data_IF_712010062362
#
_entry.id   IF_712010062362
#
_cell.length_a   1.000
_cell.length_b   1.000
_cell.length_c   1.000
_cell.angle_alpha   90.00
_cell.angle_beta   90.00
_cell.angle_gamma   90.00
#
_symmetry.space_group_name_H-M   'P 1'
#
loop_
_entity.id
_entity.type
_entity.pdbx_description
1 polymer ?
#
# COMPACT_ATOMS: atom_id res chain seq x y z
N UNK A 1 -2.18 3.20 -23.58
CA UNK A 1 -1.92 4.59 -23.78
C UNK A 1 -1.72 5.25 -22.57
N UNK A 2 -1.88 5.02 -21.46
CA UNK A 2 -2.08 5.73 -20.27
C UNK A 2 -0.61 5.57 -19.37
N UNK A 3 0.46 4.64 -19.48
CA UNK A 3 1.75 4.50 -19.28
C UNK A 3 2.62 5.68 -20.24
N UNK A 4 2.48 5.61 -21.26
CA UNK A 4 3.08 6.68 -22.79
C UNK A 4 2.45 7.75 -22.54
N UNK A 5 1.79 8.01 -21.87
CA UNK A 5 0.76 9.52 -21.83
C UNK A 5 1.34 10.07 -20.34
N UNK A 6 1.86 9.24 -19.18
CA UNK A 6 2.80 9.47 -18.03
C UNK A 6 3.94 9.94 -18.24
N UNK A 7 4.60 9.22 -19.01
CA UNK A 7 6.03 9.42 -19.51
C UNK A 7 6.27 10.36 -20.64
N UNK A 8 5.60 10.79 -21.40
CA UNK A 8 5.45 12.12 -22.29
C UNK A 8 4.56 13.30 -21.31
N UNK A 9 4.30 13.31 -20.40
CA UNK A 9 3.58 14.56 -19.59
C UNK A 9 4.86 14.90 -19.01
N UNK A 10 4.66 16.14 -18.74
CA UNK A 10 5.71 17.28 -18.39
C UNK A 10 5.73 17.15 -17.00
N UNK A 11 7.03 17.11 -16.56
CA UNK A 11 6.92 17.79 -14.70
C UNK A 11 7.08 18.50 -14.35
N UNK A 12 5.49 19.25 -13.45
CA UNK A 12 5.67 20.01 -13.13
C UNK A 12 5.59 20.19 -11.42
N UNK A 13 6.33 21.13 -10.86
CA UNK A 13 6.54 21.16 -9.37
C UNK A 13 6.33 22.47 -9.32
N UNK A 14 5.46 22.49 -8.24
CA UNK A 14 5.15 24.07 -7.41
C UNK A 14 6.11 24.68 -6.43
N UNK A 15 5.76 25.87 -6.98
CA UNK A 15 7.10 27.14 -6.56
C UNK A 15 6.79 27.03 -5.30
N UNK A 16 5.81 26.76 -4.73
CA UNK A 16 6.36 27.14 -2.87
C UNK A 16 6.63 25.29 -2.52
N UNK A 17 6.80 24.33 -3.57
CA UNK A 17 6.42 23.26 -2.90
C UNK A 17 8.32 22.75 -2.14
N UNK A 18 8.19 21.94 -0.99
CA UNK A 18 9.96 21.85 -0.83
C UNK A 18 10.71 20.68 -1.58
N UNK A 19 10.89 21.10 -2.85
CA UNK A 19 11.44 20.64 -3.55
C UNK A 19 12.27 19.13 -3.12
N UNK A 20 12.92 19.03 -2.48
CA UNK A 20 13.56 17.78 -1.65
C UNK A 20 13.06 17.01 -1.37
N UNK A 21 11.93 17.38 -0.32
CA UNK A 21 10.73 16.30 0.14
C UNK A 21 9.74 15.69 -0.96
N UNK A 22 9.44 16.71 -1.63
CA UNK A 22 8.88 16.32 -2.80
C UNK A 22 8.65 15.14 -3.66
N UNK A 23 10.23 15.33 -4.44
CA UNK A 23 11.00 14.21 -5.34
C UNK A 23 10.69 12.92 -4.56
N UNK A 24 11.00 13.16 -3.01
CA UNK A 24 11.70 11.90 -2.25
C UNK A 24 10.21 11.20 -2.30
N UNK A 25 9.14 11.36 -1.93
CA UNK A 25 7.67 11.16 -1.70
C UNK A 25 7.26 9.77 -2.98
N UNK A 26 7.63 10.13 -4.37
CA UNK A 26 7.36 8.78 -5.19
C UNK A 26 8.15 8.07 -4.89
N UNK A 27 9.48 8.53 -4.32
CA UNK A 27 10.56 7.51 -4.96
C UNK A 27 10.37 6.20 -3.50
N UNK A 28 10.44 6.85 -2.26
CA UNK A 28 9.12 6.00 -1.32
C UNK A 28 8.26 4.99 -1.73
N UNK A 29 7.40 5.71 -2.50
CA UNK A 29 6.58 4.75 -2.85
C UNK A 29 6.67 3.54 -3.46
N UNK A 30 7.20 4.17 -4.70
CA UNK A 30 8.23 2.90 -5.67
C UNK A 30 8.75 1.56 -4.96
N UNK A 31 9.89 2.36 -3.94
CA UNK A 31 10.85 1.48 -3.00
C UNK A 31 9.79 1.00 -2.36
N UNK A 32 8.61 0.91 -1.73
CA UNK A 32 8.24 -0.06 -0.68
C UNK A 32 7.13 -0.98 -1.63
N UNK A 33 6.84 -0.61 -2.98
CA UNK A 33 6.72 -1.66 -3.39
C UNK A 33 7.56 -3.02 -3.69
N UNK A 34 8.46 -2.57 -4.69
CA UNK A 34 10.19 -3.68 -4.68
C UNK A 34 10.05 -4.25 -3.69
N UNK A 35 10.10 -3.73 -2.39
CA UNK A 35 10.44 -4.23 -1.20
C UNK A 35 9.36 -5.00 -0.20
N UNK A 36 8.10 -4.97 -0.97
CA UNK A 36 7.16 -5.53 -0.41
C UNK A 36 7.38 -7.22 -1.34
N UNK A 37 7.38 -7.26 -2.82
CA UNK A 37 8.17 -8.36 -3.47
C UNK A 37 9.05 -9.38 -3.26
N UNK A 38 10.01 -8.39 -2.21
CA UNK A 38 11.52 -8.87 -2.13
C UNK A 38 10.98 -10.41 -0.84
N UNK A 39 9.78 -10.53 -0.94
CA UNK A 39 9.82 -11.68 0.62
C UNK A 39 8.28 -12.57 -0.14
N UNK A 40 7.45 -12.27 -1.31
CA UNK A 40 6.16 -13.06 -1.86
C UNK A 40 7.16 -13.96 -2.63
N UNK A 41 6.55 -15.37 -2.14
CA UNK A 41 7.39 -16.50 -2.92
C UNK A 41 6.28 -16.46 -4.26
N UNK A 42 6.87 -16.58 -5.32
CA UNK A 42 6.41 -16.78 -6.44
C UNK A 42 5.99 -18.06 -7.03
N UNK A 43 7.19 -18.76 -6.76
CA UNK A 43 6.93 -20.50 -6.82
C UNK A 43 7.79 -21.08 -5.75
N UNK A 44 8.12 -21.96 -5.25
CA UNK A 44 8.80 -22.84 -4.46
C UNK A 44 10.32 -22.69 -4.79
N UNK A 45 10.76 -22.33 -5.47
CA UNK A 45 12.11 -22.75 -6.30
C UNK A 45 12.43 -20.86 -6.29
N UNK A 46 11.63 -19.88 -6.44
CA UNK A 46 11.83 -18.63 -6.94
C UNK A 46 11.28 -17.65 -5.54
N UNK A 47 12.26 -17.15 -4.46
CA UNK A 47 11.75 -16.80 -3.41
C UNK A 47 13.13 -15.67 -3.21
N UNK A 48 12.88 -14.45 -3.25
CA UNK A 48 13.33 -13.70 -3.24
C UNK A 48 14.29 -13.50 -1.67
N UNK A 49 13.46 -13.68 -0.45
CA UNK A 49 14.33 -13.76 0.34
C UNK A 49 13.70 -14.80 1.37
N UNK A 50 13.74 -15.93 1.58
CA UNK A 50 13.26 -16.69 2.81
C UNK A 50 13.17 -15.99 4.64
N UNK A 51 12.57 -15.38 4.96
CA UNK A 51 12.46 -14.77 6.35
C UNK A 51 11.52 -15.25 7.16
N UNK A 52 12.19 -15.71 8.63
CA UNK A 52 10.99 -16.67 9.11
C UNK A 52 9.62 -15.55 9.90
N UNK A 53 10.28 -14.44 9.37
CA UNK A 53 8.96 -13.33 9.97
C UNK A 53 8.50 -12.41 8.89
N UNK A 54 8.45 -13.45 7.75
CA UNK A 54 8.07 -12.66 6.59
C UNK A 54 6.70 -12.15 6.49
N UNK A 55 5.73 -12.74 6.92
CA UNK A 55 4.02 -11.88 7.54
C UNK A 55 4.48 -10.18 8.40
N UNK A 56 5.40 -10.16 9.21
CA UNK A 56 5.71 -9.12 10.30
C UNK A 56 6.42 -7.82 9.11
N UNK A 57 7.33 -8.49 8.81
CA UNK A 57 8.22 -7.73 7.23
C UNK A 57 7.04 -6.80 6.42
N UNK A 58 6.28 -8.28 5.84
CA UNK A 58 5.20 -7.20 4.77
C UNK A 58 4.70 -6.44 5.67
N UNK A 59 3.99 -6.61 6.71
CA UNK A 59 3.09 -5.72 7.38
C UNK A 59 3.87 -3.83 7.35
N UNK A 60 5.29 -4.37 8.14
CA UNK A 60 6.03 -3.24 8.37
C UNK A 60 6.52 -2.49 7.15
N UNK A 61 6.73 -2.97 6.08
CA UNK A 61 6.67 -2.38 4.36
C UNK A 61 5.65 -1.76 3.99
N UNK A 62 4.51 -2.54 4.30
CA UNK A 62 3.13 -1.54 4.20
C UNK A 62 2.95 -0.13 4.76
N UNK A 63 3.49 -0.54 6.00
CA UNK A 63 2.94 0.73 6.95
C UNK A 63 3.79 1.78 6.54
N UNK A 64 5.03 1.51 6.00
CA UNK A 64 5.71 2.62 5.47
C UNK A 64 5.05 3.61 3.89
N UNK A 65 4.29 3.01 3.40
CA UNK A 65 3.22 3.37 2.40
C UNK A 65 2.33 4.45 2.94
N UNK A 66 1.61 4.40 4.01
CA UNK A 66 1.26 5.61 5.02
C UNK A 66 1.96 6.88 5.03
N UNK A 67 3.37 6.41 5.47
CA UNK A 67 4.28 7.94 5.37
C UNK A 67 4.54 8.52 3.91
N UNK A 68 4.33 7.97 3.16
CA UNK A 68 4.21 8.36 1.55
C UNK A 68 3.66 9.56 1.53
N UNK A 69 2.42 9.43 2.07
CA UNK A 69 1.04 9.72 1.73
C UNK A 69 1.27 11.30 2.65
N UNK A 70 2.00 11.10 3.54
CA UNK A 70 1.80 12.09 4.82
C UNK A 70 2.90 13.02 4.10
N UNK A 71 3.99 11.98 3.53
CA UNK A 71 5.53 12.93 2.99
C UNK A 71 4.48 13.89 1.44
N UNK A 72 4.00 13.52 0.78
CA UNK A 72 3.48 13.76 -0.22
C UNK A 72 2.17 15.12 -0.27
N UNK A 73 1.55 14.92 0.43
CA UNK A 73 0.98 15.88 1.24
C UNK A 73 1.06 17.15 1.52
N UNK A 74 2.32 16.86 2.50
CA UNK A 74 3.08 18.10 2.88
C UNK A 74 4.07 18.81 2.34
N UNK A 75 4.68 17.66 1.64
CA UNK A 75 5.91 18.51 0.30
C UNK A 75 4.78 19.45 -0.65
N UNK A 76 3.62 19.14 -1.10
CA UNK A 76 2.58 19.84 -2.09
C UNK A 76 2.61 21.28 -1.78
N UNK A 77 2.69 21.84 -0.19
CA UNK A 77 2.27 23.26 0.07
C UNK A 77 0.70 23.54 -0.25
N UNK A 78 0.74 22.96 -0.20
CA UNK A 78 -1.19 23.00 -0.53
C UNK A 78 -1.82 22.30 0.59
N UNK A 79 -2.93 23.23 1.08
CA UNK A 79 -3.46 23.24 2.26
C UNK A 79 -4.82 22.06 1.81
N UNK A 80 -5.38 21.97 0.54
CA UNK A 80 -6.20 21.04 0.15
C UNK A 80 -5.08 19.44 0.06
N UNK A 81 -4.86 19.29 -0.72
CA UNK A 81 -3.68 17.98 -0.50
C UNK A 81 -2.86 17.61 0.66
N UNK A 82 -2.80 18.51 2.10
CA UNK A 82 -2.39 18.13 3.38
C UNK A 82 -3.95 17.65 3.82
N UNK A 83 -4.68 18.23 3.71
CA UNK A 83 -5.90 17.48 3.75
C UNK A 83 -6.83 16.72 3.38
N UNK A 84 -6.56 15.86 1.85
CA UNK A 84 -6.27 15.00 1.82
C UNK A 84 -5.64 13.72 1.56
N UNK A 85 -4.37 14.19 2.27
CA UNK A 85 -3.72 13.09 2.98
C UNK A 85 -4.03 12.47 4.63
N UNK A 86 -4.57 14.17 4.97
CA UNK A 86 -4.85 13.11 6.75
C UNK A 86 -5.85 12.47 6.61
N UNK A 87 -6.86 13.09 5.51
CA UNK A 87 -8.48 11.91 5.52
C UNK A 87 -8.03 10.15 5.11
N UNK A 88 -7.11 10.71 4.23
CA UNK A 88 -6.38 9.14 3.47
C UNK A 88 -5.69 8.51 4.62
N UNK A 89 -4.99 9.16 5.45
CA UNK A 89 -4.17 8.25 6.57
C UNK A 89 -4.74 7.95 7.03
N UNK A 90 -5.88 8.80 8.08
CA UNK A 90 -7.07 8.27 8.65
C UNK A 90 -7.79 6.94 8.71
N UNK A 91 -8.18 6.93 7.35
CA UNK A 91 -8.54 5.52 6.58
C UNK A 91 -7.75 4.34 6.68
N UNK A 92 -6.57 4.27 5.90
CA UNK A 92 -5.82 2.99 6.17
C UNK A 92 -5.10 3.00 7.66
N UNK A 93 -5.14 3.60 8.10
CA UNK A 93 -4.69 3.33 9.69
C UNK A 93 -5.53 2.55 10.83
N UNK A 94 -6.76 3.12 9.86
CA UNK A 94 -8.19 2.04 10.55
C UNK A 94 -8.29 1.12 10.32
N UNK A 95 -7.96 0.87 9.34
CA UNK A 95 -8.26 -0.69 8.21
C UNK A 95 -7.08 -1.72 8.67
N UNK A 96 -5.85 -0.92 8.81
CA UNK A 96 -4.42 -1.41 9.58
C UNK A 96 -4.53 -2.39 10.36
N UNK A 97 -5.39 -2.31 11.29
CA UNK A 97 -5.48 -2.75 12.23
C UNK A 97 -6.52 -4.21 12.49
N UNK A 98 -7.47 -4.63 12.01
CA UNK A 98 -8.43 -5.20 11.46
C UNK A 98 -7.75 -6.09 10.55
N UNK A 99 -6.75 -5.74 9.29
CA UNK A 99 -5.97 -6.32 8.53
C UNK A 99 -4.70 -7.32 9.01
N UNK A 100 -4.07 -6.62 9.79
CA UNK A 100 -3.20 -7.00 10.81
C UNK A 100 -3.71 -8.35 11.56
N UNK A 101 -4.70 -7.98 12.43
CA UNK A 101 -5.84 -9.08 13.40
C UNK A 101 -6.10 -10.54 12.46
N UNK A 102 -6.36 -10.44 11.14
CA UNK A 102 -6.70 -11.37 10.76
C UNK A 102 -5.80 -11.98 9.76
N UNK A 103 -5.10 -11.37 9.39
CA UNK A 103 -3.41 -12.08 9.36
C UNK A 103 -2.75 -12.72 10.07
N UNK A 104 -3.15 -12.35 11.37
CA UNK A 104 -2.23 -13.12 12.86
C UNK A 104 -3.29 -14.53 13.07
N UNK A 105 -4.39 -14.69 12.48
CA UNK A 105 -5.31 -16.14 12.40
C UNK A 105 -4.65 -17.16 11.16
N UNK A 106 -4.30 -16.91 10.21
CA UNK A 106 -3.43 -17.87 9.37
C UNK A 106 -1.95 -18.44 9.74
N UNK A 107 -0.96 -17.59 10.71
CA UNK A 107 0.05 -17.51 11.45
C UNK A 107 0.21 -18.45 11.92
N UNK A 108 -1.35 -18.25 13.25
CA UNK A 108 -1.63 -18.85 14.59
C UNK A 108 -2.09 -20.44 13.91
N UNK A 109 -2.76 -20.81 13.01
CA UNK A 109 -3.01 -22.00 12.28
C UNK A 109 -1.61 -22.90 12.06
N UNK A 110 -0.59 -22.07 10.99
CA UNK A 110 0.56 -22.71 10.59
C UNK A 110 1.57 -22.48 11.83
N UNK A 111 1.11 -21.99 12.82
CA UNK A 111 2.69 -21.79 13.78
C UNK A 111 4.03 -21.25 13.08
N UNK A 112 3.60 -20.42 11.96
CA UNK A 112 4.91 -19.89 11.78
C UNK A 112 4.51 -18.47 10.80
N UNK A 113 5.22 -17.50 10.63
CA UNK A 113 5.37 -16.30 10.43
C UNK A 113 5.99 -16.39 8.96
N UNK A 114 6.75 -16.96 8.26
CA UNK A 114 7.57 -17.22 7.26
C UNK A 114 5.99 -17.67 5.81
N UNK A 115 6.14 -16.69 5.06
CA UNK A 115 5.17 -17.01 3.66
C UNK A 115 5.00 -18.16 3.41
N UNK A 116 6.39 -19.12 3.17
CA UNK A 116 6.41 -19.60 2.35
C UNK A 116 5.56 -21.20 3.38
N UNK A 117 6.32 -20.77 4.99
CA UNK A 117 5.66 -22.44 5.82
C UNK A 117 4.23 -22.20 5.89
N UNK A 118 3.60 -20.84 5.94
CA UNK A 118 2.00 -20.77 5.54
C UNK A 118 1.47 -21.31 4.74
N UNK A 119 1.96 -21.08 2.98
CA UNK A 119 1.89 -21.96 2.27
C UNK A 119 2.07 -23.18 1.98
N UNK A 120 2.75 -23.53 2.74
CA UNK A 120 2.95 -25.54 2.95
C UNK A 120 2.27 -26.08 3.87
N UNK A 121 1.86 -25.28 4.67
CA UNK A 121 0.61 -25.49 5.81
C UNK A 121 -0.42 -26.07 5.02
N UNK A 122 -1.03 -25.25 3.87
CA UNK A 122 -2.25 -25.27 3.14
C UNK A 122 -2.61 -26.26 2.42
N UNK A 123 -1.46 -27.53 2.23
CA UNK A 123 -1.27 -28.69 1.64
C UNK A 123 -2.33 -29.27 1.53
N UNK A 124 -3.24 -29.08 2.68
CA UNK A 124 -4.77 -30.06 3.20
C UNK A 124 -5.26 -29.80 2.56
N UNK A 125 -5.96 -28.35 3.45
CA UNK A 125 -7.10 -27.93 3.36
C UNK A 125 -7.00 -26.27 3.31
N UNK A 126 -7.30 -25.06 2.34
CA UNK A 126 -7.14 -23.98 2.51
C UNK A 126 -7.61 -23.10 3.66
N UNK A 127 -7.24 -22.58 4.43
CA UNK A 127 -7.20 -21.63 5.43
C UNK A 127 -8.45 -20.64 5.36
N UNK A 128 -8.64 -20.10 4.40
CA UNK A 128 -10.60 -19.53 3.57
C UNK A 128 -11.43 -20.48 4.27
N UNK A 129 -11.72 -21.62 4.20
CA UNK A 129 -12.13 -22.45 4.66
C UNK A 129 -12.90 -23.09 6.40
N UNK A 130 -11.11 -22.74 6.18
CA UNK A 130 -11.04 -22.94 8.56
C UNK A 130 -11.49 -21.45 8.88
N UNK A 131 -11.41 -20.78 7.91
CA UNK A 131 -11.76 -19.28 8.83
C UNK A 131 -12.17 -18.39 8.38
N UNK A 132 -13.02 -18.64 8.06
CA UNK A 132 -14.30 -17.80 6.61
C UNK A 132 -14.56 -16.64 7.38
N UNK A 133 -14.48 -16.37 8.29
CA UNK A 133 -14.54 -14.78 9.10
C UNK A 133 -13.42 -13.75 8.62
N UNK A 134 -12.03 -14.70 9.39
CA UNK A 134 -10.93 -13.94 9.00
C UNK A 134 -10.29 -13.47 7.84
N UNK A 135 -10.71 -14.56 6.80
CA UNK A 135 -10.92 -14.11 5.25
C UNK A 135 -11.94 -13.26 4.85
N UNK A 136 -12.95 -12.94 4.93
CA UNK A 136 -13.91 -11.79 5.12
C UNK A 136 -13.17 -10.81 5.46
N UNK A 137 -12.90 -10.46 6.13
CA UNK A 137 -11.96 -9.34 7.25
C UNK A 137 -10.84 -8.83 6.53
N UNK A 138 -10.51 -9.78 6.09
CA UNK A 138 -8.82 -9.40 5.90
C UNK A 138 -9.39 -9.11 4.35
N UNK A 139 -9.76 -9.73 3.26
CA UNK A 139 -10.64 -9.37 1.96
C UNK A 139 -10.96 -7.47 2.14
N UNK A 140 -11.51 -7.22 2.95
CA UNK A 140 -12.40 -5.92 3.19
C UNK A 140 -11.75 -4.71 3.47
N UNK A 141 -10.45 -5.35 4.64
CA UNK A 141 -9.56 -4.57 5.05
C UNK A 141 -8.29 -4.38 3.78
N UNK A 142 -8.36 -5.33 3.05
CA UNK A 142 -7.12 -5.43 1.98
C UNK A 142 -8.10 -4.19 0.69
N UNK A 143 -9.09 -4.42 0.46
CA UNK A 143 -10.06 -3.24 -0.42
C UNK A 143 -9.74 -1.97 0.05
N UNK A 144 -10.00 -1.68 0.89
CA UNK A 144 -10.08 -0.31 1.95
C UNK A 144 -8.33 0.12 1.69
N UNK A 145 -7.10 -1.01 1.75
CA UNK A 145 -5.90 -0.47 1.71
C UNK A 145 -5.50 -0.52 0.59
N UNK A 146 -6.14 -0.81 -0.41
CA UNK A 146 -5.99 -0.33 -2.07
C UNK A 146 -6.70 0.47 -2.32
N UNK A 147 -7.73 1.14 -1.89
CA UNK A 147 -8.42 2.18 -1.90
C UNK A 147 -9.29 1.94 -3.52
N UNK A 148 -9.92 0.76 -3.39
CA UNK A 148 -10.78 0.34 -4.37
C UNK A 148 -12.88 0.79 -3.83
N UNK A 149 -13.51 0.60 -4.71
CA UNK A 149 -14.70 0.73 -4.41
C UNK A 149 -15.24 -0.47 -3.50
N UNK A 150 -15.77 0.03 -2.35
CA UNK A 150 -16.60 1.28 -2.05
C UNK A 150 -15.21 2.41 -1.45
N UNK A 151 -14.36 2.25 -0.77
CA UNK A 151 -13.63 2.98 0.30
C UNK A 151 -12.14 3.70 -0.97
N UNK A 152 -13.23 4.18 -1.97
CA UNK A 152 -12.06 5.43 -2.79
C UNK A 152 -11.97 6.80 -2.13
N UNK A 153 -11.35 6.72 -1.01
CA UNK A 153 -11.15 8.10 -0.59
C UNK A 153 -9.34 8.49 -1.13
N UNK A 154 -9.29 7.60 -1.26
CA UNK A 154 -7.13 7.71 -1.84
C UNK A 154 -7.22 9.15 -2.90
N UNK A 155 -8.16 8.45 -4.14
CA UNK A 155 -8.88 9.23 -5.36
C UNK A 155 -9.43 10.50 -5.36
N UNK A 156 -10.56 10.06 -4.68
CA UNK A 156 -11.21 10.85 -4.82
C UNK A 156 -12.37 11.59 -5.97
N UNK A 157 -11.83 10.81 -6.92
CA UNK A 157 -12.18 11.29 -8.58
C UNK A 157 -13.67 11.96 -8.40
N UNK A 158 -14.80 11.62 -7.67
CA UNK A 158 -15.87 12.07 -7.52
C UNK A 158 -15.99 13.47 -6.92
N UNK A 159 -14.73 14.09 -6.38
CA UNK A 159 -14.62 15.49 -5.33
C UNK A 159 -14.25 16.42 -6.46
N UNK A 160 -14.52 17.84 -6.29
CA UNK A 160 -13.97 18.60 -6.94
C UNK A 160 -12.70 18.88 -6.48
N UNK A 161 -11.92 18.36 -5.23
CA UNK A 161 -10.66 18.20 -5.18
C UNK A 161 -10.03 16.93 -4.88
N UNK A 162 -9.49 16.29 -6.07
CA UNK A 162 -8.83 15.10 -5.58
C UNK A 162 -7.67 14.98 -4.42
N UNK A 163 -7.58 13.71 -3.66
CA UNK A 163 -6.55 13.41 -2.60
C UNK A 163 -5.56 14.14 -2.85
N UNK A 164 -4.21 13.53 -1.87
CA UNK A 164 -3.07 14.49 -1.79
C UNK A 164 -2.17 13.98 -2.68
N UNK A 165 -2.32 13.47 -3.97
CA UNK A 165 -1.61 13.47 -4.94
C UNK A 165 -1.77 14.83 -6.51
N UNK A 166 -2.57 15.51 -5.81
CA UNK A 166 -3.18 16.64 -6.58
C UNK A 166 -2.09 17.05 -7.26
N UNK A 167 -1.28 17.95 -6.43
CA UNK A 167 -0.11 18.94 -7.37
C UNK A 167 0.99 18.00 -8.40
N UNK A 168 0.97 16.54 -7.95
CA UNK A 168 1.90 15.66 -8.68
C UNK A 168 1.46 15.75 -10.41
N UNK A 169 2.28 15.07 -11.15
CA UNK A 169 2.04 15.28 -12.52
C UNK A 169 3.26 14.23 -13.21
N UNK A 170 2.81 13.75 -14.40
CA UNK A 170 3.60 12.64 -15.11
C UNK A 170 4.05 11.52 -14.45
N UNK A 171 5.27 10.84 -14.43
CA UNK A 171 5.53 10.36 -14.15
C UNK A 171 5.68 10.28 -12.68
N UNK A 172 5.88 10.71 -11.97
CA UNK A 172 5.63 11.09 -10.56
C UNK A 172 4.34 10.80 -10.04
N UNK A 173 3.45 11.33 -10.69
CA UNK A 173 2.32 10.52 -10.49
C UNK A 173 1.67 9.11 -10.64
N UNK A 174 2.73 8.91 -11.61
CA UNK A 174 2.83 6.93 -12.08
C UNK A 174 2.86 5.95 -11.20
N UNK A 175 3.90 7.14 -10.46
CA UNK A 175 5.00 6.45 -9.06
C UNK A 175 3.54 6.29 -7.79
N UNK A 176 2.71 6.49 -7.78
CA UNK A 176 1.86 6.22 -6.56
C UNK A 176 0.21 5.37 -6.72
N UNK A 177 0.34 5.31 -8.13
CA UNK A 177 -0.39 4.02 -8.69
C UNK A 177 0.07 2.49 -8.66
#
# INVERSE_FOLDING_TARGET
>A
ADALKMLTKEDITPTGADKFIYNLAPVIAFATVILMWAVVPFTPLHIGADVGIGVLYFMAVASIGTVKIMVAGWSSNNKYALLGAFRTIAQLLSYEVPLVLSLLIPVMLAGTMSLQGITEAQGGMWYLFIAPVAAFLFYVANLAETGRAPFDLLEAESEIIAGYNIEYSGFKWGMFM
#
